data_IF_514972164303
#
_entry.id   IF_514972164303
#
_cell.length_a   1.000
_cell.length_b   1.000
_cell.length_c   1.000
_cell.angle_alpha   90.00
_cell.angle_beta   90.00
_cell.angle_gamma   90.00
#
_symmetry.space_group_name_H-M   'P 1'
#
loop_
_entity.id
_entity.type
_entity.pdbx_description
1 polymer ?
#
# COMPACT_ATOMS: atom_id res chain seq x y z
N UNK A 1 -19.17 -10.81 2.85
CA UNK A 1 -19.60 -9.70 3.54
C UNK A 1 -19.64 -8.87 2.27
N UNK A 2 -20.29 -8.33 1.26
CA UNK A 2 -19.59 -7.00 0.94
C UNK A 2 -19.69 -5.65 1.64
N UNK A 3 -18.05 -5.34 2.36
CA UNK A 3 -18.35 -4.46 2.92
C UNK A 3 -18.60 -3.26 2.39
N UNK A 4 -19.43 -2.12 2.54
CA UNK A 4 -20.03 -1.28 2.61
C UNK A 4 -18.80 -0.53 2.53
N UNK A 5 -18.49 0.68 1.54
CA UNK A 5 -17.36 1.31 2.27
C UNK A 5 -17.30 2.55 2.76
N UNK A 6 -16.37 2.43 3.75
CA UNK A 6 -16.78 3.94 4.77
C UNK A 6 -17.09 5.09 3.98
N UNK A 7 -18.37 6.01 4.19
CA UNK A 7 -18.74 7.21 3.54
C UNK A 7 -17.70 8.17 4.41
N UNK A 8 -17.70 9.72 3.68
CA UNK A 8 -16.70 10.71 4.18
C UNK A 8 -17.79 10.73 5.40
N UNK A 9 -18.73 10.89 5.67
CA UNK A 9 -19.68 11.75 6.79
C UNK A 9 -19.08 10.34 7.93
N UNK A 10 -19.04 9.02 7.39
CA UNK A 10 -19.01 8.26 8.74
C UNK A 10 -17.47 8.14 8.92
N UNK A 11 -16.51 8.84 7.99
CA UNK A 11 -14.64 9.09 8.34
C UNK A 11 -14.81 10.02 9.08
N UNK A 12 -15.27 10.94 8.81
CA UNK A 12 -15.63 12.43 9.81
C UNK A 12 -15.96 12.03 10.89
N UNK A 13 -16.71 11.25 11.07
CA UNK A 13 -17.51 10.75 12.68
C UNK A 13 -16.47 10.42 13.35
N UNK A 14 -15.83 9.20 12.82
CA UNK A 14 -14.72 8.72 13.57
C UNK A 14 -13.02 9.13 13.82
N UNK A 15 -12.81 9.99 12.78
CA UNK A 15 -11.36 9.96 12.56
C UNK A 15 -11.13 11.86 12.52
N UNK A 16 -12.60 12.85 12.48
CA UNK A 16 -12.37 13.48 12.45
C UNK A 16 -11.98 14.86 13.40
N UNK A 17 -11.40 14.05 14.82
CA UNK A 17 -11.03 14.91 15.96
C UNK A 17 -9.56 13.71 16.39
N UNK A 18 -8.52 14.75 17.08
CA UNK A 18 -6.92 13.76 17.13
C UNK A 18 -6.80 12.86 18.15
N UNK A 19 -8.12 12.54 18.94
CA UNK A 19 -8.14 11.60 19.94
C UNK A 19 -8.63 10.35 19.46
N UNK A 20 -9.85 10.57 18.50
CA UNK A 20 -10.32 9.47 17.44
C UNK A 20 -9.62 8.68 16.59
N UNK A 21 -7.97 9.80 16.10
CA UNK A 21 -7.12 8.86 15.38
C UNK A 21 -6.21 8.68 16.47
N UNK A 22 -5.87 8.56 17.70
CA UNK A 22 -5.04 7.98 18.79
C UNK A 22 -6.22 6.64 19.00
N UNK A 23 -6.74 7.01 19.30
CA UNK A 23 -8.39 5.43 19.51
C UNK A 23 -7.49 4.44 18.77
N UNK A 24 -8.35 5.25 17.32
CA UNK A 24 -8.17 3.88 16.21
C UNK A 24 -6.43 3.62 15.98
N UNK A 25 -4.89 4.61 16.18
CA UNK A 25 -4.25 3.99 16.09
C UNK A 25 -3.84 2.98 17.12
N UNK A 26 -3.95 3.03 18.48
CA UNK A 26 -3.77 2.30 19.18
C UNK A 26 -4.28 0.63 19.09
N UNK A 27 -5.89 0.86 18.86
CA UNK A 27 -6.25 -0.23 18.42
C UNK A 27 -5.61 -1.39 17.43
N UNK A 28 -5.61 -0.61 16.69
CA UNK A 28 -4.71 -1.27 15.38
C UNK A 28 -3.03 -1.58 15.82
N UNK A 29 -2.44 -1.01 16.95
CA UNK A 29 -1.11 -1.49 17.17
C UNK A 29 -1.34 -2.59 18.49
N UNK A 30 -2.30 -2.35 19.04
CA UNK A 30 -2.64 -3.38 20.26
C UNK A 30 -3.49 -3.90 20.36
N UNK A 31 -4.45 -4.70 18.90
CA UNK A 31 -5.53 -5.27 19.06
C UNK A 31 -5.97 -5.87 20.59
N UNK A 32 -4.94 -6.46 21.07
CA UNK A 32 -5.31 -7.51 22.45
C UNK A 32 -4.63 -6.58 23.68
N UNK A 33 -4.87 -5.31 22.88
CA UNK A 33 -3.60 -4.52 24.44
C UNK A 33 -2.53 -4.42 24.23
N UNK A 34 -1.81 -3.39 25.16
CA UNK A 34 -0.49 -3.36 25.15
C UNK A 34 0.69 -4.17 25.18
N UNK A 35 1.31 -4.06 24.51
CA UNK A 35 2.59 -5.23 24.01
C UNK A 35 3.98 -4.36 23.81
N UNK A 36 4.60 -4.53 24.94
CA UNK A 36 5.82 -3.49 25.38
C UNK A 36 7.28 -4.14 23.98
N UNK A 37 7.22 -3.52 22.86
CA UNK A 37 8.53 -3.87 21.66
C UNK A 37 9.47 -4.12 22.10
N UNK A 38 10.06 -3.71 23.42
CA UNK A 38 11.06 -4.13 24.21
C UNK A 38 11.10 -5.27 24.79
N UNK A 39 10.66 -6.05 25.44
CA UNK A 39 10.55 -6.54 26.84
C UNK A 39 9.32 -8.22 26.19
N UNK A 40 8.00 -7.35 25.36
CA UNK A 40 7.17 -8.35 25.26
C UNK A 40 5.89 -8.33 26.43
N UNK A 41 6.51 -7.48 27.39
CA UNK A 41 5.76 -7.50 28.36
C UNK A 41 4.40 -6.92 28.07
N UNK A 42 2.73 -7.09 28.76
CA UNK A 42 1.97 -6.89 28.14
C UNK A 42 0.59 -5.95 28.85
N UNK A 43 1.29 -5.31 29.56
CA UNK A 43 0.86 -4.69 31.02
C UNK A 43 1.78 -3.02 30.73
N UNK A 44 1.34 -1.91 30.99
CA UNK A 44 1.76 -0.60 30.23
C UNK A 44 0.56 0.49 30.43
N UNK A 45 1.36 1.84 30.94
CA UNK A 45 0.19 3.13 31.26
C UNK A 45 0.91 3.98 30.24
N UNK A 46 -0.69 4.87 29.60
CA UNK A 46 -0.48 5.65 28.94
C UNK A 46 -0.04 7.02 29.85
N UNK A 47 1.45 7.75 29.12
CA UNK A 47 1.85 9.21 29.78
C UNK A 47 1.12 10.09 28.74
N UNK A 48 -0.38 10.27 29.07
CA UNK A 48 -1.11 11.84 28.18
C UNK A 48 -0.77 12.80 27.91
N UNK A 49 0.65 13.35 28.97
CA UNK A 49 1.00 14.67 28.49
C UNK A 49 1.71 14.70 27.53
N UNK A 50 2.43 13.59 27.04
CA UNK A 50 3.54 13.11 26.19
C UNK A 50 2.98 12.17 24.88
N UNK A 51 1.68 11.80 24.99
CA UNK A 51 1.49 10.39 23.66
C UNK A 51 2.07 9.58 23.71
N UNK A 52 2.63 8.66 24.91
CA UNK A 52 4.16 7.40 25.27
C UNK A 52 2.73 6.75 25.66
N UNK A 53 3.32 5.38 25.63
CA UNK A 53 3.33 4.32 26.85
C UNK A 53 4.20 3.63 27.25
N UNK A 54 4.30 3.66 28.64
CA UNK A 54 5.71 3.42 29.37
C UNK A 54 4.94 1.91 29.76
N UNK A 55 5.99 0.84 29.92
CA UNK A 55 6.21 -0.52 30.16
C UNK A 55 6.01 -0.98 31.10
N UNK A 56 5.34 -1.41 32.10
CA UNK A 56 5.28 -0.90 33.76
C UNK A 56 6.64 -2.24 33.71
N UNK A 57 7.19 -3.52 32.93
CA UNK A 57 8.27 -4.11 34.01
C UNK A 57 9.80 -3.28 33.52
N UNK A 58 9.86 -3.12 31.97
CA UNK A 58 11.07 -2.53 31.82
C UNK A 58 11.07 -0.89 31.61
N UNK A 59 9.98 0.10 31.98
CA UNK A 59 10.26 1.33 32.08
C UNK A 59 9.99 2.26 29.95
N UNK A 60 10.38 1.36 29.38
CA UNK A 60 10.77 1.82 27.94
C UNK A 60 9.23 2.17 28.14
N UNK A 61 9.44 3.72 26.91
CA UNK A 61 8.59 4.51 26.93
C UNK A 61 8.27 4.57 25.35
N UNK A 62 7.57 4.20 24.93
CA UNK A 62 6.62 3.93 22.99
C UNK A 62 5.94 5.15 22.90
N UNK A 63 6.45 5.85 21.70
CA UNK A 63 5.11 6.71 21.19
C UNK A 63 4.20 5.46 19.97
N UNK A 64 2.96 6.18 19.85
CA UNK A 64 1.94 5.26 19.53
C UNK A 64 2.29 5.44 18.11
N UNK A 65 2.92 6.23 17.20
CA UNK A 65 3.29 6.54 16.00
C UNK A 65 4.89 5.97 16.08
N UNK A 66 5.26 5.47 16.27
CA UNK A 66 6.69 4.75 16.49
C UNK A 66 7.14 3.65 15.89
N UNK A 67 7.71 3.24 14.72
CA UNK A 67 7.43 2.32 14.07
C UNK A 67 6.21 1.87 12.40
N UNK A 68 5.95 2.90 12.70
CA UNK A 68 4.38 2.63 11.77
C UNK A 68 4.31 4.04 10.89
N UNK A 69 3.48 4.05 9.56
CA UNK A 69 3.54 5.20 8.75
C UNK A 69 3.79 6.82 9.35
N UNK A 70 3.19 6.96 10.22
CA UNK A 70 3.31 7.97 11.14
C UNK A 70 4.81 8.38 12.08
N UNK A 71 5.44 7.53 11.87
CA UNK A 71 6.90 7.87 12.73
C UNK A 71 7.67 8.98 12.65
N UNK A 72 8.03 9.87 13.26
CA UNK A 72 8.52 11.00 13.17
C UNK A 72 7.90 11.99 12.71
N UNK A 73 6.35 11.94 13.23
CA UNK A 73 5.57 13.23 12.32
C UNK A 73 5.15 14.17 13.29
N UNK A 74 5.53 15.66 12.86
CA UNK A 74 4.98 16.50 14.13
C UNK A 74 3.79 17.43 13.18
N UNK A 75 3.10 16.66 12.27
CA UNK A 75 1.53 16.71 11.96
C UNK A 75 0.76 16.15 12.87
N UNK A 76 -0.56 17.01 12.98
CA UNK A 76 -1.64 16.07 13.87
C UNK A 76 -2.24 14.74 13.22
N UNK A 77 -2.50 13.76 13.58
CA UNK A 77 -2.84 12.77 13.00
C UNK A 77 -4.44 12.61 12.03
N UNK A 78 -5.04 13.70 12.55
CA UNK A 78 -6.36 14.19 11.98
C UNK A 78 -5.83 14.24 10.00
N UNK A 79 -4.71 15.01 9.72
CA UNK A 79 -3.94 15.39 8.87
C UNK A 79 -3.84 14.12 7.82
N UNK A 80 -2.90 13.29 8.87
CA UNK A 80 -3.14 12.07 8.20
C UNK A 80 -4.34 11.06 7.65
N UNK A 81 -4.70 11.37 8.87
CA UNK A 81 -6.20 10.70 8.32
C UNK A 81 -7.02 10.63 7.15
N UNK A 82 -6.96 12.10 7.12
CA UNK A 82 -7.62 12.69 5.94
C UNK A 82 -6.89 12.63 4.47
N UNK A 83 -5.69 12.40 4.43
CA UNK A 83 -4.70 12.47 3.68
C UNK A 83 -4.68 10.65 3.18
N UNK A 84 -4.91 9.81 4.07
CA UNK A 84 -5.04 8.30 3.84
C UNK A 84 -6.39 7.77 3.31
N UNK A 85 -7.18 8.83 3.98
CA UNK A 85 -9.04 8.95 2.93
C UNK A 85 -8.89 9.53 1.51
N UNK A 86 -8.42 10.55 1.46
CA UNK A 86 -8.44 11.07 0.11
C UNK A 86 -7.66 10.61 -1.06
N UNK A 87 -6.58 9.66 -0.47
CA UNK A 87 -5.81 8.75 -1.44
C UNK A 87 -6.60 7.17 -1.55
N UNK A 88 -7.22 6.97 -0.41
CA UNK A 88 -7.72 5.39 -0.95
C UNK A 88 -9.58 5.60 -1.27
N UNK A 89 -9.88 6.92 -1.51
CA UNK A 89 -11.56 7.40 -2.19
C UNK A 89 -10.88 7.33 -3.34
N UNK A 90 -9.97 8.32 -4.23
CA UNK A 90 -9.70 8.62 -5.57
C UNK A 90 -9.12 7.75 -5.93
N UNK A 91 -9.51 7.15 -7.27
CA UNK A 91 -9.52 5.99 -8.39
C UNK A 91 -7.85 6.53 -9.81
N UNK A 92 -8.75 8.19 -9.52
CA UNK A 92 -7.65 8.76 -10.42
C UNK A 92 -6.31 9.42 -9.82
N UNK A 93 -6.15 8.54 -8.39
CA UNK A 93 -5.09 9.43 -7.38
C UNK A 93 -5.18 10.91 -7.29
N UNK A 94 -4.44 11.08 -6.48
CA UNK A 94 -4.13 12.50 -6.05
C UNK A 94 -3.07 13.28 -5.77
N UNK A 95 -2.69 14.16 -6.63
CA UNK A 95 -1.54 14.82 -6.63
C UNK A 95 -1.11 15.42 -5.42
N UNK A 96 0.26 15.71 -5.62
CA UNK A 96 1.11 16.34 -4.28
C UNK A 96 0.13 17.53 -3.60
N UNK A 97 0.24 18.74 -4.50
CA UNK A 97 -0.55 19.99 -5.14
C UNK A 97 -1.71 19.98 -4.67
N UNK A 98 -2.89 19.15 -5.10
CA UNK A 98 -3.91 18.77 -4.68
C UNK A 98 -3.92 18.55 -2.93
N UNK A 99 -3.65 17.33 -2.72
CA UNK A 99 -3.35 17.18 -1.55
C UNK A 99 -2.91 18.57 -0.40
N UNK A 100 -1.89 19.21 -0.72
CA UNK A 100 -1.52 20.27 -0.05
C UNK A 100 -2.78 21.09 0.49
N UNK A 101 -3.08 21.54 -0.90
CA UNK A 101 -4.65 22.28 -0.26
C UNK A 101 -6.01 21.96 0.40
N UNK A 102 -5.69 20.84 0.10
CA UNK A 102 -7.22 20.15 0.74
C UNK A 102 -6.79 19.70 2.22
N UNK A 103 -5.64 19.75 2.49
CA UNK A 103 -5.40 19.02 4.17
C UNK A 103 -4.67 20.70 4.54
N UNK A 104 -4.06 21.75 4.21
CA UNK A 104 -3.52 22.53 4.45
C UNK A 104 -1.98 22.78 4.93
N UNK A 105 -1.46 21.99 3.86
CA UNK A 105 -0.11 21.23 4.38
C UNK A 105 0.92 22.15 3.41
N UNK A 106 1.92 22.18 3.32
CA UNK A 106 2.96 22.89 2.28
C UNK A 106 3.16 21.41 1.29
N UNK A 107 3.61 22.15 0.19
CA UNK A 107 3.78 21.00 -1.03
C UNK A 107 4.63 19.76 -0.32
N UNK A 108 5.91 20.75 0.13
CA UNK A 108 6.80 19.50 0.43
C UNK A 108 6.42 18.38 1.33
N UNK A 109 5.70 18.69 2.21
CA UNK A 109 4.92 17.89 3.22
C UNK A 109 4.03 16.83 2.93
N UNK A 110 2.81 17.31 1.74
CA UNK A 110 1.97 16.59 0.84
C UNK A 110 2.67 15.14 0.71
N UNK A 111 3.82 16.07 -0.39
CA UNK A 111 4.95 14.78 -1.22
C UNK A 111 5.19 13.92 -0.27
N UNK A 112 5.80 14.22 1.02
CA UNK A 112 6.48 13.11 1.69
C UNK A 112 5.59 12.34 2.21
N UNK A 113 4.33 13.31 2.64
CA UNK A 113 2.98 12.05 3.08
C UNK A 113 2.80 11.35 1.81
N UNK A 114 2.62 11.74 0.52
CA UNK A 114 2.45 10.67 -0.40
C UNK A 114 3.19 9.54 -0.72
N UNK A 115 4.23 9.64 -0.63
CA UNK A 115 5.45 9.16 -0.50
C UNK A 115 5.62 7.74 0.36
N UNK A 116 5.18 8.30 1.82
CA UNK A 116 4.84 7.26 2.56
C UNK A 116 3.94 6.53 2.77
N UNK A 117 2.51 7.15 2.28
CA UNK A 117 1.34 6.09 1.85
C UNK A 117 1.77 5.37 0.67
N UNK A 118 2.08 5.64 -0.06
CA UNK A 118 2.46 4.43 -1.10
C UNK A 118 3.25 3.62 -0.89
N UNK A 119 4.42 3.87 -0.34
CA UNK A 119 5.22 2.83 0.64
C UNK A 119 4.59 1.80 1.53
N UNK A 120 3.55 1.87 2.79
CA UNK A 120 2.61 1.74 2.95
C UNK A 120 1.46 0.47 2.25
N UNK A 121 1.39 1.62 0.99
CA UNK A 121 0.28 0.45 0.47
C UNK A 121 1.26 -0.69 -0.62
N UNK A 122 2.27 -0.18 -1.03
CA UNK A 122 3.25 -1.40 -1.54
C UNK A 122 3.57 -2.40 -0.58
N UNK A 123 4.03 -2.24 0.46
CA UNK A 123 4.03 -3.17 1.78
C UNK A 123 2.82 -4.12 1.79
N UNK A 124 1.67 -3.34 2.15
CA UNK A 124 0.50 -4.60 2.10
C UNK A 124 0.23 -5.56 0.98
N UNK A 125 0.58 -4.82 -0.21
CA UNK A 125 0.26 -5.58 -1.40
C UNK A 125 1.10 -6.79 -1.85
N UNK A 126 2.23 -6.36 -1.04
CA UNK A 126 3.19 -7.48 -1.18
C UNK A 126 2.84 -8.72 -0.87
N UNK A 127 2.21 -8.79 0.56
CA UNK A 127 1.48 -9.66 1.67
C UNK A 127 0.14 -10.33 0.82
N UNK A 128 -0.17 -9.98 -0.48
CA UNK A 128 -0.98 -10.80 -0.82
C UNK A 128 -0.66 -11.55 -2.02
N UNK A 129 -1.50 -12.74 -2.32
CA UNK A 129 -1.31 -13.76 -3.44
C UNK A 129 -2.37 -13.46 -4.50
N UNK A 130 -2.07 -13.66 -5.29
CA UNK A 130 -3.79 -13.59 -6.60
C UNK A 130 -4.22 -15.59 -6.34
N UNK A 131 -5.26 -15.36 -6.89
CA UNK A 131 -5.98 -16.98 -7.23
C UNK A 131 -6.91 -16.10 -7.69
N UNK A 132 -7.48 -17.59 -7.99
CA UNK A 132 -8.72 -18.26 -9.46
C UNK A 132 -7.91 -17.85 -10.29
N UNK A 133 -9.04 -17.18 -11.21
CA UNK A 133 -8.51 -16.41 -12.55
C UNK A 133 -7.51 -15.48 -12.44
N UNK A 134 -5.76 -15.42 -12.93
CA UNK A 134 -5.52 -14.78 -13.23
C UNK A 134 -5.26 -13.78 -14.99
N UNK A 135 -4.99 -12.83 -15.18
CA UNK A 135 -5.12 -11.96 -16.24
C UNK A 135 -3.80 -11.63 -16.08
N UNK A 136 -2.57 -11.68 -17.16
CA UNK A 136 -1.13 -11.23 -16.91
C UNK A 136 -0.79 -10.58 -18.15
N UNK A 137 -0.40 -8.74 -17.84
CA UNK A 137 0.16 -8.63 -19.10
C UNK A 137 1.23 -7.71 -18.94
N UNK A 138 1.98 -7.02 -19.89
CA UNK A 138 3.28 -6.25 -19.70
C UNK A 138 2.77 -4.69 -20.02
N UNK A 139 3.05 -3.70 -19.39
CA UNK A 139 2.96 -2.71 -19.39
C UNK A 139 4.48 -1.68 -19.66
N UNK A 140 4.36 -0.37 -20.50
CA UNK A 140 5.24 0.44 -20.12
C UNK A 140 4.74 1.67 -19.89
N UNK A 141 5.69 2.11 -18.69
CA UNK A 141 5.34 3.42 -17.91
C UNK A 141 6.27 4.23 -18.63
N UNK A 142 6.09 5.46 -18.54
CA UNK A 142 6.53 6.37 -18.69
C UNK A 142 5.57 7.59 -19.79
N UNK A 143 6.29 8.57 -20.13
CA UNK A 143 5.89 10.14 -20.79
C UNK A 143 6.40 9.62 -22.23
N UNK A 144 5.58 10.24 -23.14
CA UNK A 144 5.49 10.40 -24.43
C UNK A 144 6.74 11.29 -24.75
N UNK A 145 7.76 10.31 -25.68
CA UNK A 145 9.02 11.25 -26.11
C UNK A 145 9.25 11.58 -27.55
N UNK A 146 9.46 12.80 -28.35
CA UNK A 146 9.66 12.82 -29.75
C UNK A 146 10.85 12.09 -30.31
N UNK A 147 10.93 10.92 -31.06
CA UNK A 147 12.21 10.69 -31.68
C UNK A 147 11.89 9.00 -30.41
N UNK A 148 13.03 8.19 -31.35
CA UNK A 148 13.32 6.72 -30.66
C UNK A 148 12.61 5.88 -31.29
N UNK A 149 12.94 4.43 -30.70
CA UNK A 149 12.04 3.46 -30.85
C UNK A 149 10.57 2.76 -30.69
N UNK A 150 9.21 2.29 -31.14
CA UNK A 150 8.40 2.66 -29.96
C UNK A 150 8.00 1.19 -29.78
N UNK A 151 7.31 1.00 -28.77
CA UNK A 151 7.12 -0.36 -28.74
C UNK A 151 8.12 -0.51 -27.17
N UNK A 152 8.17 -2.20 -27.03
CA UNK A 152 8.95 -2.80 -26.67
C UNK A 152 10.66 -2.45 -26.31
N UNK A 153 11.31 -2.01 -25.80
CA UNK A 153 12.73 -1.38 -25.77
C UNK A 153 12.57 -0.15 -26.02
N UNK A 154 12.06 0.91 -25.97
CA UNK A 154 11.36 1.98 -25.90
C UNK A 154 12.46 3.03 -25.10
N UNK A 155 13.78 3.24 -25.23
CA UNK A 155 14.41 4.53 -24.42
C UNK A 155 13.33 5.18 -23.26
N UNK A 156 13.94 4.77 -22.18
CA UNK A 156 13.20 5.61 -21.23
C UNK A 156 11.87 5.43 -20.61
N UNK A 157 11.25 3.96 -20.78
CA UNK A 157 10.37 3.71 -20.32
C UNK A 157 10.36 2.50 -19.43
N UNK A 158 9.65 2.41 -18.59
CA UNK A 158 9.59 1.51 -17.58
C UNK A 158 8.96 0.80 -17.85
N UNK A 159 9.50 -0.67 -17.69
CA UNK A 159 8.89 -2.25 -17.92
C UNK A 159 8.04 -2.53 -16.85
N UNK A 160 6.49 -2.64 -16.69
CA UNK A 160 5.96 -3.28 -15.94
C UNK A 160 4.89 -4.49 -15.85
N UNK A 161 5.28 -5.31 -15.28
CA UNK A 161 4.39 -6.49 -14.82
C UNK A 161 3.24 -6.46 -14.60
N UNK A 162 2.14 -6.71 -15.07
CA UNK A 162 0.84 -6.59 -13.99
C UNK A 162 -0.08 -8.28 -14.16
N UNK A 163 -0.60 -8.63 -12.83
CA UNK A 163 -1.47 -9.72 -13.09
C UNK A 163 -2.80 -8.62 -12.73
N UNK A 164 -3.94 -9.59 -12.36
CA UNK A 164 -5.44 -9.01 -11.90
C UNK A 164 -5.73 -9.85 -11.61
N UNK A 165 -6.66 -10.76 -10.42
CA UNK A 165 -7.71 -11.65 -10.24
C UNK A 165 -8.97 -11.39 -11.21
N UNK A 166 -9.31 -11.63 -12.17
CA UNK A 166 -10.55 -11.62 -12.97
C UNK A 166 -11.34 -12.43 -12.01
N UNK A 167 -12.86 -11.60 -11.61
CA UNK A 167 -13.69 -12.13 -10.84
C UNK A 167 -15.14 -12.06 -11.39
N UNK A 168 -15.57 -13.14 -12.44
CA UNK A 168 -16.44 -12.82 -13.47
C UNK A 168 -16.36 -11.42 -14.45
N UNK A 169 -16.75 -10.43 -14.45
CA UNK A 169 -17.30 -9.21 -14.90
C UNK A 169 -16.38 -8.22 -13.79
N UNK A 170 -15.57 -8.40 -13.35
CA UNK A 170 -15.02 -7.55 -12.21
C UNK A 170 -13.49 -7.71 -12.15
N UNK A 171 -12.59 -7.03 -12.01
CA UNK A 171 -11.37 -6.15 -11.52
C UNK A 171 -11.29 -6.90 -9.88
N UNK A 172 -10.68 -7.94 -9.67
CA UNK A 172 -10.00 -8.31 -8.13
C UNK A 172 -9.01 -7.64 -7.63
N UNK A 173 -7.95 -7.89 -6.75
CA UNK A 173 -7.02 -7.66 -6.51
C UNK A 173 -5.92 -7.41 -7.05
N UNK A 174 -4.89 -6.49 -7.70
CA UNK A 174 -3.78 -6.64 -8.62
C UNK A 174 -2.49 -6.23 -7.92
N UNK A 175 -1.76 -7.30 -8.84
CA UNK A 175 -0.01 -7.20 -8.43
C UNK A 175 0.68 -6.64 -9.87
N UNK A 176 1.79 -5.52 -8.94
CA UNK A 176 2.28 -5.02 -10.29
C UNK A 176 3.60 -5.21 -9.88
N UNK A 177 4.73 -5.12 -10.85
CA UNK A 177 6.32 -5.38 -10.70
C UNK A 177 7.04 -4.77 -12.02
N UNK A 178 7.59 -3.37 -10.96
CA UNK A 178 8.37 -2.80 -12.02
C UNK A 178 9.92 -3.97 -12.46
N UNK A 179 10.01 -4.64 -13.72
CA UNK A 179 10.82 -5.25 -14.23
C UNK A 179 12.34 -4.59 -15.06
N UNK A 180 13.41 -4.99 -15.39
CA UNK A 180 14.21 -4.39 -16.28
C UNK A 180 13.61 -4.69 -17.61
N UNK A 181 13.75 -5.99 -18.29
CA UNK A 181 12.92 -6.60 -19.37
C UNK A 181 12.24 -7.89 -18.95
N UNK A 182 10.88 -8.10 -19.97
CA UNK A 182 9.93 -9.28 -19.96
C UNK A 182 10.78 -10.02 -20.96
N UNK A 183 11.17 -11.32 -20.09
CA UNK A 183 11.94 -12.39 -20.13
C UNK A 183 11.31 -13.30 -19.22
N UNK A 184 11.65 -14.87 -19.36
CA UNK A 184 11.00 -15.99 -19.04
C UNK A 184 11.52 -15.92 -17.68
N UNK A 185 12.65 -15.55 -17.10
CA UNK A 185 12.84 -15.74 -15.24
C UNK A 185 12.49 -14.97 -14.72
N UNK A 186 12.41 -13.33 -15.11
CA UNK A 186 11.84 -11.73 -14.50
C UNK A 186 9.85 -12.36 -14.49
N UNK A 187 9.13 -13.33 -15.58
CA UNK A 187 7.94 -14.21 -15.42
C UNK A 187 7.58 -14.87 -14.57
N UNK A 188 8.64 -15.71 -14.35
CA UNK A 188 8.79 -17.29 -13.15
C UNK A 188 9.03 -16.36 -12.08
N UNK A 189 9.78 -15.37 -11.54
CA UNK A 189 10.41 -15.32 -10.50
C UNK A 189 8.36 -13.74 -9.98
N UNK A 190 8.30 -13.45 -10.64
CA UNK A 190 6.92 -13.21 -10.98
C UNK A 190 5.26 -13.41 -10.31
N UNK A 191 5.32 -14.61 -11.09
CA UNK A 191 4.28 -15.85 -10.85
C UNK A 191 4.72 -16.08 -9.56
N UNK A 192 5.81 -16.36 -9.11
CA UNK A 192 6.26 -17.43 -7.68
C UNK A 192 6.16 -16.14 -6.49
N UNK A 193 6.07 -15.30 -6.51
CA UNK A 193 6.38 -13.96 -5.63
C UNK A 193 4.93 -13.70 -5.57
N UNK A 194 3.96 -13.70 -6.87
CA UNK A 194 2.80 -12.75 -6.48
C UNK A 194 1.47 -13.73 -6.74
N UNK A 195 1.95 -14.95 -7.40
CA UNK A 195 0.32 -15.63 -7.27
C UNK A 195 0.53 -16.94 -6.04
N UNK A 196 -0.82 -17.65 -5.96
CA UNK A 196 -1.06 -19.13 -5.46
C UNK A 196 -0.58 -19.46 -6.14
N UNK A 197 0.33 -21.17 -5.61
CA UNK A 197 -0.21 -22.31 -6.48
C UNK A 197 -1.33 -22.25 -7.28
N UNK A 198 -1.02 -22.83 -8.47
CA UNK A 198 -1.89 -24.09 -9.39
C UNK A 198 -3.28 -23.23 -9.39
N UNK A 199 -3.14 -21.70 -10.11
CA UNK A 199 -4.07 -20.73 -10.56
C UNK A 199 -3.95 -21.06 -12.26
N UNK A 200 -5.56 -20.30 -12.89
CA UNK A 200 -5.40 -20.28 -14.00
C UNK A 200 -5.30 -18.98 -14.40
N UNK A 201 -4.19 -19.01 -15.45
CA UNK A 201 -3.31 -17.53 -15.99
C UNK A 201 -3.59 -17.46 -17.23
N UNK A 202 -4.70 -16.36 -17.63
CA UNK A 202 -4.54 -15.98 -19.05
C UNK A 202 -3.62 -15.23 -19.26
N UNK A 203 -3.05 -15.05 -20.62
CA UNK A 203 -1.78 -13.99 -21.21
C UNK A 203 -2.00 -13.86 -22.18
N UNK A 204 -1.41 -13.11 -23.02
CA UNK A 204 -1.10 -12.33 -24.61
C UNK A 204 0.11 -13.76 -25.18
N UNK A 205 -0.12 -14.03 -26.19
CA UNK A 205 0.58 -15.14 -26.99
C UNK A 205 2.16 -14.59 -26.72
N UNK A 206 2.69 -13.78 -25.73
CA UNK A 206 3.98 -13.29 -25.86
C UNK A 206 4.78 -14.55 -24.71
N UNK A 207 6.25 -15.41 -25.81
CA UNK A 207 6.42 -15.91 -25.25
C UNK A 207 7.02 -16.41 -24.20
N UNK A 208 7.71 -15.37 -23.49
CA UNK A 208 7.90 -15.05 -22.20
C UNK A 208 6.80 -15.23 -20.95
N UNK A 209 5.60 -15.47 -21.46
CA UNK A 209 4.32 -15.52 -20.86
C UNK A 209 3.82 -16.98 -21.22
N UNK A 210 4.33 -17.95 -21.98
CA UNK A 210 3.80 -18.96 -22.12
C UNK A 210 4.65 -20.34 -21.36
N UNK A 211 5.70 -19.67 -20.55
CA UNK A 211 6.03 -21.20 -19.72
C UNK A 211 5.64 -21.01 -18.47
N UNK A 212 4.19 -20.05 -18.03
CA UNK A 212 3.58 -19.62 -17.05
C UNK A 212 2.87 -20.67 -16.25
N UNK A 213 2.15 -22.29 -17.47
CA UNK A 213 1.81 -23.05 -17.35
C UNK A 213 3.17 -24.43 -16.89
N UNK A 214 4.27 -23.71 -17.08
CA UNK A 214 5.49 -24.73 -16.29
C UNK A 214 6.08 -25.08 -15.16
N UNK A 215 5.40 -23.27 -14.53
CA UNK A 215 5.79 -22.79 -13.24
C UNK A 215 4.87 -22.90 -12.02
N UNK A 216 3.79 -23.80 -12.49
CA UNK A 216 2.32 -23.96 -11.88
C UNK A 216 2.06 -25.45 -11.37
N UNK A 217 3.32 -26.72 -11.80
CA UNK A 217 3.74 -27.76 -11.89
C UNK A 217 4.13 -28.58 -10.39
#
# INVERSE_FOLDING_TARGET
MKGKGMTLMDWQKQYGTEEGCIEALIEQRWPEGFRCPCCGHDNGYAIKTRGYWECSQCHKQTSITAGTLFHSTNLPLTKWFWAIYLVASDKGGVSALRLSKQINVSWITASRMLRKIRIAMGHRDSLYRLHDLIEIDDALIGGRHTGGKRGRGAERKTSVLVAIESREKRAGFIAMQQVSSVNRETVSQFVKRHLSPDQYVRSDALPALAEISKTQN
#
